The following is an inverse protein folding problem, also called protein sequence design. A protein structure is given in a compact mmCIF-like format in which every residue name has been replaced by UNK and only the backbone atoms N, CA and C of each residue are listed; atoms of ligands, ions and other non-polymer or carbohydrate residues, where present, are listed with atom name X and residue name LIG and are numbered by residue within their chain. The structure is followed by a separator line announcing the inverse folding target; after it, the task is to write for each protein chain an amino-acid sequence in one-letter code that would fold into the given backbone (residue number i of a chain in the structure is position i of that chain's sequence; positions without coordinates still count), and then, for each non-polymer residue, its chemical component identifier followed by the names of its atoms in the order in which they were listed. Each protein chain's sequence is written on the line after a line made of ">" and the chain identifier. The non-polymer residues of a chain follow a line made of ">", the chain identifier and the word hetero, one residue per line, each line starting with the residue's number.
data_IF_952862706061
#
_entry.id   IF_952862706061
#
_cell.length_a   1.000
_cell.length_b   1.000
_cell.length_c   1.000
_cell.angle_alpha   90.00
_cell.angle_beta   90.00
_cell.angle_gamma   90.00
#
_symmetry.space_group_name_H-M   'P 1'
#
loop_
_entity.id
_entity.type
_entity.pdbx_description
1 polymer ?
#
# COMPACT_ATOMS: atom_id res chain seq x y z
N UNK A 1 8.00 -52.95 -36.15
CA UNK A 1 8.30 -54.34 -35.58
C UNK A 1 7.79 -54.53 -34.46
N UNK A 2 7.61 -55.40 -33.80
CA UNK A 2 7.77 -55.97 -32.06
C UNK A 2 6.90 -54.99 -31.17
N UNK A 3 5.61 -55.36 -30.87
CA UNK A 3 5.25 -55.37 -29.43
C UNK A 3 5.84 -56.21 -28.77
N UNK A 4 5.82 -56.39 -26.63
CA UNK A 4 4.52 -56.11 -26.23
C UNK A 4 4.51 -55.37 -24.94
N UNK A 5 3.13 -54.64 -24.79
CA UNK A 5 2.29 -54.88 -23.50
C UNK A 5 2.66 -55.76 -22.49
N UNK A 6 1.40 -56.05 -21.32
CA UNK A 6 -0.06 -55.38 -21.09
C UNK A 6 0.43 -54.23 -19.50
N UNK A 7 -0.74 -53.75 -18.86
CA UNK A 7 -2.09 -54.08 -19.01
C UNK A 7 -2.68 -52.85 -17.42
N UNK A 8 -3.42 -52.69 -16.86
CA UNK A 8 -5.24 -53.02 -17.28
C UNK A 8 -5.61 -53.11 -15.85
N UNK A 9 -7.50 -52.92 -15.83
CA UNK A 9 -8.06 -52.12 -16.98
C UNK A 9 -9.39 -51.06 -15.93
N UNK A 10 -10.62 -51.30 -16.56
CA UNK A 10 -11.81 -50.42 -16.24
C UNK A 10 -12.86 -50.76 -15.48
N UNK A 11 -14.10 -50.92 -15.42
CA UNK A 11 -15.12 -49.38 -15.98
C UNK A 11 -16.38 -49.02 -15.00
N UNK A 12 -16.94 -47.79 -15.22
CA UNK A 12 -17.58 -47.47 -16.57
C UNK A 12 -18.74 -48.64 -16.85
N UNK A 13 -20.24 -48.34 -16.68
CA UNK A 13 -21.12 -49.25 -17.13
C UNK A 13 -22.68 -48.40 -17.20
N UNK A 14 -23.36 -48.30 -17.19
CA UNK A 14 -24.64 -47.43 -17.63
C UNK A 14 -25.57 -48.62 -18.54
N UNK A 15 -26.76 -48.22 -18.57
CA UNK A 15 -27.81 -49.24 -19.87
C UNK A 15 -29.24 -49.63 -18.87
N UNK A 16 -30.07 -49.24 -19.87
CA UNK A 16 -31.67 -49.31 -19.63
C UNK A 16 -31.94 -50.43 -20.12
N UNK A 17 -33.57 -50.93 -19.47
CA UNK A 17 -34.05 -52.30 -20.78
C UNK A 17 -35.19 -52.50 -20.27
N UNK A 18 -36.14 -52.79 -20.89
CA UNK A 18 -37.71 -53.05 -20.61
C UNK A 18 -38.32 -54.57 -20.31
N UNK A 19 -38.86 -54.53 -19.74
CA UNK A 19 -40.19 -55.62 -20.04
C UNK A 19 -40.35 -56.56 -19.75
N UNK A 20 -41.85 -57.37 -19.44
CA UNK A 20 -41.78 -58.92 -19.83
C UNK A 20 -42.60 -59.25 -18.45
N UNK A 21 -44.11 -59.29 -18.66
CA UNK A 21 -44.93 -60.31 -18.58
C UNK A 21 -45.01 -61.67 -17.08
N UNK A 22 -45.59 -61.76 -16.61
CA UNK A 22 -46.76 -62.77 -15.82
C UNK A 22 -47.20 -64.48 -16.22
N UNK A 23 -47.58 -65.18 -15.98
CA UNK A 23 -47.97 -65.37 -14.54
C UNK A 23 -47.74 -66.87 -13.92
N UNK A 24 -48.19 -67.43 -12.69
CA UNK A 24 -48.92 -68.65 -12.57
C UNK A 24 -48.96 -69.35 -10.94
N UNK A 25 -49.94 -69.30 -10.73
CA UNK A 25 -50.63 -70.28 -9.58
C UNK A 25 -50.08 -69.99 -8.10
N UNK A 26 -50.74 -70.91 -6.60
CA UNK A 26 -51.91 -71.09 -6.72
C UNK A 26 -52.31 -71.47 -5.52
N UNK A 27 -53.59 -71.06 -4.53
CA UNK A 27 -53.49 -71.41 -3.28
C UNK A 27 -54.55 -70.94 -2.06
N UNK A 28 -55.92 -71.45 -2.60
CA UNK A 28 -57.00 -71.27 -1.94
C UNK A 28 -57.47 -72.50 -0.93
N UNK A 29 -58.23 -71.46 0.22
CA UNK A 29 -59.23 -72.09 0.62
C UNK A 29 -59.51 -71.58 2.29
N UNK A 30 -60.25 -70.59 2.56
CA UNK A 30 -61.78 -70.70 3.05
C UNK A 30 -61.38 -71.47 4.17
N UNK A 31 -62.47 -71.08 5.62
CA UNK A 31 -63.96 -70.05 5.55
C UNK A 31 -63.91 -69.48 6.68
N UNK A 32 -65.20 -69.16 6.48
CA UNK A 32 -66.04 -67.91 7.40
C UNK A 32 -66.31 -67.85 8.50
N UNK A 33 -66.37 -66.63 9.58
CA UNK A 33 -67.58 -66.28 9.94
C UNK A 33 -68.45 -65.35 10.34
N UNK A 34 -69.78 -64.90 10.30
CA UNK A 34 -70.50 -63.64 10.35
C UNK A 34 -70.90 -63.55 11.15
N UNK A 35 -70.84 -62.42 12.07
CA UNK A 35 -72.00 -61.96 13.58
C UNK A 35 -72.06 -60.66 12.62
N UNK A 36 -73.51 -59.74 12.47
CA UNK A 36 -73.85 -58.53 13.14
C UNK A 36 -74.00 -58.50 14.22
N UNK A 37 -73.72 -56.40 14.52
CA UNK A 37 -74.03 -56.17 16.01
C UNK A 37 -75.19 -55.16 15.40
N UNK A 38 -76.17 -54.42 15.38
CA UNK A 38 -76.66 -53.44 15.21
C UNK A 38 -76.66 -52.56 16.70
N UNK A 39 -75.99 -51.61 16.65
CA UNK A 39 -76.67 -50.28 17.85
C UNK A 39 -75.93 -49.03 17.31
N UNK A 40 -77.30 -48.17 17.17
CA UNK A 40 -77.56 -47.09 17.85
C UNK A 40 -76.49 -45.84 17.55
N UNK A 41 -76.75 -44.86 15.91
CA UNK A 41 -76.47 -43.69 15.91
C UNK A 41 -76.94 -43.08 17.11
N UNK A 42 -76.04 -42.29 17.87
CA UNK A 42 -76.23 -41.40 18.74
C UNK A 42 -75.62 -40.26 17.83
N UNK A 43 -75.97 -38.66 18.21
CA UNK A 43 -75.88 -37.75 17.63
C UNK A 43 -75.30 -36.66 18.40
N UNK A 44 -73.48 -36.73 18.90
CA UNK A 44 -72.80 -36.04 19.56
C UNK A 44 -72.63 -34.74 19.27
N UNK A 45 -73.28 -33.93 18.58
CA UNK A 45 -73.11 -32.66 17.60
C UNK A 45 -73.20 -31.60 18.98
N UNK A 46 -71.77 -31.15 19.33
CA UNK A 46 -71.29 -30.18 20.17
C UNK A 46 -70.49 -30.13 21.30
N UNK A 47 -69.46 -31.41 21.42
CA UNK A 47 -68.34 -31.03 22.61
C UNK A 47 -66.96 -31.68 21.76
N UNK A 48 -66.65 -31.47 20.41
CA UNK A 48 -65.69 -32.10 19.95
C UNK A 48 -64.78 -30.77 19.66
N UNK A 49 -65.45 -29.15 19.36
CA UNK A 49 -64.96 -28.41 18.99
C UNK A 49 -63.91 -27.71 19.85
N UNK A 50 -64.93 -27.69 21.57
CA UNK A 50 -64.55 -27.25 22.52
C UNK A 50 -63.24 -28.46 22.93
N UNK A 51 -63.00 -29.20 22.53
CA UNK A 51 -61.77 -29.87 22.99
C UNK A 51 -60.21 -30.15 22.27
N UNK A 52 -60.80 -30.06 21.67
CA UNK A 52 -59.80 -29.06 19.75
C UNK A 52 -58.88 -28.17 19.92
N UNK A 53 -60.07 -26.85 20.58
CA UNK A 53 -59.31 -25.73 20.66
C UNK A 53 -58.29 -25.83 21.95
N UNK A 54 -58.79 -26.52 23.15
CA UNK A 54 -58.22 -26.68 24.59
C UNK A 54 -56.84 -27.42 24.40
N UNK A 55 -56.31 -28.34 23.05
CA UNK A 55 -55.44 -29.05 23.15
C UNK A 55 -54.75 -28.34 21.87
N UNK A 56 -55.36 -26.98 21.46
CA UNK A 56 -54.51 -26.29 20.85
C UNK A 56 -53.74 -25.09 21.65
N UNK A 57 -54.55 -24.72 22.30
CA UNK A 57 -54.53 -23.62 23.49
C UNK A 57 -53.27 -24.25 24.54
N UNK A 58 -53.28 -25.02 24.99
CA UNK A 58 -52.38 -25.66 25.78
C UNK A 58 -50.90 -25.57 25.02
N UNK A 59 -50.71 -26.08 24.01
CA UNK A 59 -49.50 -26.24 23.29
C UNK A 59 -49.07 -24.65 22.71
N UNK A 60 -49.91 -23.85 22.44
CA UNK A 60 -49.62 -22.75 21.78
C UNK A 60 -49.13 -22.05 23.37
N UNK A 61 -50.09 -21.91 24.67
CA UNK A 61 -48.93 -22.00 26.03
C UNK A 61 -47.66 -22.63 26.65
N UNK A 62 -47.20 -23.48 25.80
CA UNK A 62 -46.15 -24.32 25.86
C UNK A 62 -45.10 -23.99 25.37
N UNK A 63 -45.46 -23.08 23.75
CA UNK A 63 -44.71 -22.55 23.33
C UNK A 63 -44.08 -21.74 23.38
N UNK A 64 -45.01 -20.60 23.94
CA UNK A 64 -45.05 -19.17 24.72
C UNK A 64 -43.81 -19.46 25.64
N UNK A 65 -43.76 -20.24 26.78
CA UNK A 65 -43.21 -20.44 27.59
C UNK A 65 -42.06 -20.76 27.21
N UNK A 66 -41.62 -21.68 26.23
CA UNK A 66 -40.70 -22.63 25.91
C UNK A 66 -39.87 -21.23 25.21
N UNK A 67 -40.59 -20.72 24.00
CA UNK A 67 -39.81 -19.66 23.62
C UNK A 67 -39.64 -17.87 24.81
N UNK A 68 -40.15 -18.12 25.70
CA UNK A 68 -39.76 -17.24 26.94
C UNK A 68 -38.33 -17.39 27.78
N UNK A 69 -38.39 -18.61 28.13
CA UNK A 69 -37.56 -19.39 28.91
C UNK A 69 -36.15 -19.60 27.48
N UNK A 70 -36.44 -19.54 26.20
CA UNK A 70 -35.26 -19.42 25.23
C UNK A 70 -34.95 -18.05 25.42
N UNK A 71 -35.43 -17.35 25.28
CA UNK A 71 -35.29 -15.52 25.54
C UNK A 71 -34.28 -15.09 26.48
N UNK A 72 -34.82 -15.77 27.94
CA UNK A 72 -34.49 -15.45 29.08
C UNK A 72 -33.03 -16.60 29.05
N UNK A 73 -32.95 -17.19 28.51
CA UNK A 73 -31.57 -18.04 28.44
C UNK A 73 -30.50 -17.28 27.14
N UNK A 74 -31.04 -16.73 26.51
CA UNK A 74 -29.98 -16.16 25.93
C UNK A 74 -29.44 -14.50 26.08
N UNK A 75 -30.58 -13.72 27.04
CA UNK A 75 -30.45 -12.69 27.54
C UNK A 75 -29.07 -12.95 28.84
N UNK A 76 -29.32 -14.34 29.80
CA UNK A 76 -28.26 -15.09 30.80
C UNK A 76 -26.62 -14.64 30.34
N UNK A 77 -26.89 -15.90 29.07
CA UNK A 77 -25.76 -16.26 28.24
C UNK A 77 -24.57 -14.31 27.93
N UNK A 78 -26.29 -13.78 26.91
CA UNK A 78 -25.24 -12.43 26.27
C UNK A 78 -24.70 -11.58 27.61
N UNK A 79 -25.49 -11.62 29.15
CA UNK A 79 -24.75 -10.83 29.89
C UNK A 79 -23.51 -11.10 30.74
N UNK A 80 -23.58 -12.51 30.65
CA UNK A 80 -22.06 -13.13 31.14
C UNK A 80 -21.23 -13.23 29.97
N UNK A 81 -21.42 -12.54 28.29
CA UNK A 81 -19.93 -13.25 27.26
C UNK A 81 -19.67 -11.47 27.77
N UNK A 82 -18.49 -11.64 27.45
CA UNK A 82 -17.47 -10.12 27.34
C UNK A 82 -18.15 -8.82 26.60
N UNK A 83 -18.06 -7.83 27.51
CA UNK A 83 -18.75 -6.57 26.40
C UNK A 83 -17.24 -5.96 25.54
N UNK A 84 -15.59 -6.41 25.62
CA UNK A 84 -14.76 -5.79 24.72
C UNK A 84 -14.34 -7.02 24.16
N UNK A 85 -13.95 -7.57 22.74
CA UNK A 85 -12.77 -8.17 22.35
C UNK A 85 -11.67 -7.52 21.19
N UNK A 86 -10.70 -7.87 21.64
CA UNK A 86 -9.15 -7.85 20.79
C UNK A 86 -8.65 -9.36 20.41
N UNK A 87 -8.27 -8.81 19.02
CA UNK A 87 -7.77 -9.75 18.18
C UNK A 87 -6.33 -9.26 17.39
N UNK A 88 -5.52 -10.08 18.03
CA UNK A 88 -3.77 -10.00 17.67
C UNK A 88 -3.16 -11.21 16.57
N UNK A 89 -2.65 -10.84 15.40
CA UNK A 89 -1.70 -11.58 14.59
C UNK A 89 -1.07 -10.67 14.55
N UNK A 90 0.66 -11.76 14.13
CA UNK A 90 1.66 -10.82 13.88
C UNK A 90 2.45 -11.65 12.72
N UNK A 91 3.12 -10.35 11.70
CA UNK A 91 4.24 -11.21 10.63
C UNK A 91 5.55 -10.49 10.67
N UNK A 92 6.45 -10.95 10.17
CA UNK A 92 7.86 -10.94 10.01
C UNK A 92 8.03 -10.66 8.60
N UNK A 93 8.80 -8.98 8.41
CA UNK A 93 9.29 -9.11 6.90
C UNK A 93 11.05 -8.17 7.52
N UNK A 94 12.15 -8.22 6.55
CA UNK A 94 12.96 -7.82 6.55
C UNK A 94 13.52 -6.12 6.38
N UNK A 95 12.57 -5.69 6.11
CA UNK A 95 12.41 -4.27 5.58
C UNK A 95 12.64 -3.37 6.75
N UNK A 96 12.96 -2.12 6.49
CA UNK A 96 13.45 -1.20 7.63
C UNK A 96 12.09 -0.95 8.12
N UNK A 97 11.98 -0.36 9.67
CA UNK A 97 10.98 -0.18 10.26
C UNK A 97 10.39 1.04 9.82
N UNK A 98 10.87 1.82 9.23
CA UNK A 98 10.45 3.29 8.43
C UNK A 98 9.63 3.01 7.34
N UNK A 99 10.34 1.79 6.34
CA UNK A 99 9.40 1.54 5.38
C UNK A 99 8.12 1.05 5.59
N UNK A 100 7.87 0.14 6.90
CA UNK A 100 6.94 -0.47 7.27
C UNK A 100 6.15 0.60 7.42
N UNK A 101 6.55 1.62 8.61
CA UNK A 101 5.37 2.42 8.71
C UNK A 101 4.85 3.67 8.06
N UNK A 102 5.43 3.66 6.93
CA UNK A 102 5.02 4.71 6.08
C UNK A 102 4.15 3.96 5.21
N UNK A 103 4.40 2.80 4.62
CA UNK A 103 3.29 1.79 3.57
C UNK A 103 2.06 1.57 4.75
N UNK A 104 2.14 1.57 6.34
CA UNK A 104 1.11 1.10 7.03
C UNK A 104 0.29 2.42 7.25
N UNK A 105 0.97 3.81 7.59
CA UNK A 105 0.85 4.98 7.97
C UNK A 105 0.07 6.27 6.55
N UNK A 106 0.26 5.36 5.42
CA UNK A 106 -0.32 6.08 4.09
C UNK A 106 -1.17 5.01 3.54
N UNK A 107 -2.80 5.45 3.09
CA UNK A 107 -3.53 4.65 2.31
C UNK A 107 -3.01 4.49 0.98
N UNK A 108 -2.28 4.66 0.37
CA UNK A 108 -2.35 4.58 -1.26
C UNK A 108 -1.81 3.35 -1.72
N UNK A 109 -1.42 2.35 -1.11
CA UNK A 109 -1.10 1.11 -0.89
C UNK A 109 -2.50 0.11 -0.32
N UNK A 110 -2.84 0.84 0.44
CA UNK A 110 -4.02 0.34 1.02
C UNK A 110 -4.90 -1.40 0.67
N UNK A 111 -5.21 -1.08 -1.26
CA UNK A 111 -5.70 -2.31 -1.57
C UNK A 111 -5.54 -2.95 -1.91
N UNK A 112 -3.73 -3.02 -2.13
CA UNK A 112 -3.00 -3.84 -2.33
C UNK A 112 -2.83 -5.13 -1.25
N UNK A 113 -2.85 -4.87 0.41
CA UNK A 113 -2.34 -5.46 1.23
C UNK A 113 -4.00 -6.10 1.75
N UNK A 114 -5.09 -4.92 1.94
CA UNK A 114 -6.20 -5.13 2.51
C UNK A 114 -7.14 -6.45 1.82
N UNK A 115 -7.63 -7.29 2.87
CA UNK A 115 -8.39 -8.53 2.68
C UNK A 115 -9.72 -7.98 1.68
N UNK A 116 -10.06 -6.33 1.59
CA UNK A 116 -11.29 -6.23 1.18
C UNK A 116 -11.50 -6.54 -0.28
N UNK A 117 -10.32 -6.29 -1.39
CA UNK A 117 -10.40 -6.55 -2.07
C UNK A 117 -10.97 -7.67 -2.73
N UNK A 118 -10.09 -9.35 -2.00
CA UNK A 118 -10.47 -10.38 -1.97
C UNK A 118 -11.79 -10.51 -1.77
N UNK A 119 -12.82 -10.25 -1.00
CA UNK A 119 -14.05 -10.23 -0.98
C UNK A 119 -15.07 -9.13 -2.12
N UNK A 120 -14.60 -8.21 -2.67
CA UNK A 120 -14.82 -7.50 -3.47
C UNK A 120 -14.14 -7.04 -4.16
N UNK A 121 -13.70 -7.12 -5.39
CA UNK A 121 -12.73 -6.41 -5.95
C UNK A 121 -12.91 -5.10 -7.10
N UNK A 122 -14.49 -4.69 -6.74
CA UNK A 122 -14.85 -3.56 -7.31
C UNK A 122 -15.00 -2.36 -6.10
N UNK A 123 -14.71 -3.23 -4.67
CA UNK A 123 -14.80 -2.13 -3.57
C UNK A 123 -13.96 -0.62 -3.91
N UNK A 124 -14.56 0.33 -3.64
CA UNK A 124 -14.25 1.66 -3.80
C UNK A 124 -13.48 2.35 -2.62
N UNK A 125 -12.39 3.12 -2.63
CA UNK A 125 -11.49 3.55 -1.88
C UNK A 125 -11.53 5.06 -2.08
N UNK A 126 -11.85 6.07 -1.26
CA UNK A 126 -11.87 7.44 -0.91
C UNK A 126 -10.52 8.17 -0.43
N UNK A 127 -9.32 8.51 -0.59
CA UNK A 127 -8.19 8.39 0.49
C UNK A 127 -8.04 10.24 0.38
N UNK A 128 -8.39 10.52 1.77
CA UNK A 128 -8.63 12.20 2.19
C UNK A 128 -8.51 12.16 3.57
N UNK A 129 -7.67 13.47 3.90
CA UNK A 129 -6.87 14.00 4.76
C UNK A 129 -5.59 14.45 4.57
N UNK A 130 -4.75 14.18 5.70
CA UNK A 130 -3.35 13.71 5.46
C UNK A 130 -2.98 12.81 4.74
N UNK A 131 -1.91 12.96 3.85
CA UNK A 131 -0.91 11.87 2.73
C UNK A 131 -0.66 10.59 3.67
N UNK A 132 0.00 10.97 5.20
CA UNK A 132 0.91 10.24 6.01
C UNK A 132 0.73 10.65 6.93
N UNK A 133 0.60 10.20 8.21
CA UNK A 133 0.43 10.97 9.83
C UNK A 133 -1.15 11.02 10.31
N UNK A 134 -1.38 11.53 11.77
CA UNK A 134 -2.24 11.50 12.10
C UNK A 134 -3.37 12.72 11.51
N UNK A 135 -4.39 11.95 11.18
CA UNK A 135 -5.39 13.04 10.35
C UNK A 135 -5.51 12.11 8.56
N UNK A 136 -4.66 11.29 8.17
CA UNK A 136 -5.25 10.56 7.50
C UNK A 136 -6.19 9.79 7.66
N UNK A 137 -7.05 9.72 6.23
CA UNK A 137 -8.46 8.95 6.49
C UNK A 137 -8.46 8.18 4.80
N UNK A 138 -9.21 7.28 4.91
CA UNK A 138 -9.65 6.19 3.81
C UNK A 138 -11.13 5.86 4.27
N UNK A 139 -11.86 6.25 3.45
CA UNK A 139 -13.02 5.95 3.56
C UNK A 139 -13.20 4.56 2.39
N UNK A 140 -14.29 3.53 2.46
CA UNK A 140 -14.46 2.77 1.62
C UNK A 140 -15.86 1.93 1.17
N UNK A 141 -16.33 1.86 0.35
CA UNK A 141 -17.73 1.26 -0.05
C UNK A 141 -17.81 0.36 -1.13
N UNK A 142 -18.76 -0.62 -0.79
CA UNK A 142 -18.66 -1.98 -1.18
C UNK A 142 -20.45 -2.50 -1.28
N UNK A 143 -21.21 -2.81 -2.28
CA UNK A 143 -22.41 -3.38 -1.81
C UNK A 143 -22.17 -4.85 -1.48
N UNK A 144 -21.35 -5.49 -1.12
CA UNK A 144 -20.88 -6.73 -0.81
C UNK A 144 -20.96 -6.77 1.18
N UNK A 145 -21.78 -7.69 1.46
CA UNK A 145 -22.09 -7.78 3.14
C UNK A 145 -20.70 -8.21 3.53
N UNK A 146 -19.64 -8.71 2.73
CA UNK A 146 -18.51 -9.19 3.70
C UNK A 146 -17.54 -7.92 3.80
N UNK A 147 -17.54 -6.74 2.85
CA UNK A 147 -17.06 -5.46 2.84
C UNK A 147 -17.48 -4.10 4.20
N UNK A 148 -19.02 -4.27 3.13
CA UNK A 148 -19.44 -2.75 3.34
C UNK A 148 -19.25 -1.80 3.49
N UNK A 149 -19.62 -0.29 4.00
CA UNK A 149 -19.56 0.81 4.07
C UNK A 149 -18.38 1.35 5.40
N UNK A 150 -17.21 2.03 5.42
CA UNK A 150 -17.00 2.86 6.71
C UNK A 150 -15.81 3.29 6.28
N UNK A 151 -14.83 3.53 7.17
CA UNK A 151 -13.42 4.45 7.38
C UNK A 151 -12.67 3.78 8.07
N UNK A 152 -11.50 4.24 7.84
CA UNK A 152 -10.37 4.04 8.85
C UNK A 152 -9.67 5.35 8.82
N UNK A 153 -9.26 5.87 10.21
CA UNK A 153 -8.60 6.94 10.39
C UNK A 153 -7.63 6.81 11.06
N UNK A 154 -6.28 7.48 10.84
CA UNK A 154 -5.16 7.47 11.84
C UNK A 154 -5.33 8.44 12.53
N UNK A 155 -5.11 8.18 14.24
CA UNK A 155 -5.45 8.91 14.71
C UNK A 155 -3.60 9.10 15.69
N UNK A 156 -3.17 8.39 15.77
CA UNK A 156 -1.69 8.28 16.52
C UNK A 156 -0.64 7.93 15.41
N UNK A 157 0.67 8.40 15.25
CA UNK A 157 1.53 7.65 15.20
C UNK A 157 2.91 7.95 15.72
N UNK A 158 3.21 7.25 16.09
CA UNK A 158 4.41 7.33 16.96
C UNK A 158 5.79 6.31 15.99
N UNK A 159 7.09 7.11 15.84
CA UNK A 159 8.23 6.24 15.10
C UNK A 159 9.57 6.42 15.87
N UNK A 160 10.50 5.79 15.77
CA UNK A 160 12.12 5.40 16.01
C UNK A 160 12.83 4.75 15.15
N UNK A 161 14.15 5.08 15.65
CA UNK A 161 15.05 3.98 14.61
C UNK A 161 14.89 2.64 15.03
N UNK A 162 14.15 1.95 16.34
CA UNK A 162 13.78 0.55 16.09
C UNK A 162 12.17 0.14 15.26
N UNK A 163 11.48 0.49 15.38
CA UNK A 163 10.07 0.64 15.83
C UNK A 163 9.09 1.82 15.81
N UNK A 164 8.10 1.75 16.03
CA UNK A 164 6.86 2.94 16.30
C UNK A 164 5.36 2.24 16.10
N UNK A 165 4.66 2.93 16.87
CA UNK A 165 3.06 2.57 16.53
C UNK A 165 1.97 3.29 16.02
N UNK A 166 1.48 2.45 14.92
CA UNK A 166 0.41 3.45 14.51
C UNK A 166 -1.15 2.99 15.08
N UNK A 167 -2.17 3.62 15.18
CA UNK A 167 -3.33 3.85 15.65
C UNK A 167 -4.67 4.37 14.97
N UNK A 168 -5.41 3.81 14.29
CA UNK A 168 -6.17 4.05 13.80
C UNK A 168 -7.36 3.45 14.38
N UNK A 169 -8.29 4.43 14.29
CA UNK A 169 -9.72 3.93 14.07
C UNK A 169 -10.70 4.22 13.25
N UNK A 170 -11.49 3.13 13.52
CA UNK A 170 -12.70 2.51 12.67
C UNK A 170 -14.31 2.88 12.86
N UNK A 171 -14.87 3.51 11.76
CA UNK A 171 -16.00 3.44 11.67
C UNK A 171 -16.53 2.53 10.88
N UNK A 172 -17.97 1.23 10.86
CA UNK A 172 -18.13 0.71 10.14
C UNK A 172 -19.79 0.71 11.03
N UNK A 173 -20.63 -0.01 9.78
CA UNK A 173 -21.92 -0.67 10.24
C UNK A 173 -22.52 -1.88 11.09
N UNK A 174 -21.22 -2.62 11.25
CA UNK A 174 -20.68 -4.10 12.26
C UNK A 174 -20.91 -3.38 13.58
N UNK A 175 -21.28 -4.92 14.53
CA UNK A 175 -21.97 -4.57 15.56
C UNK A 175 -20.47 -4.17 16.76
N UNK A 176 -20.89 -3.14 17.56
CA UNK A 176 -20.12 -2.82 18.24
C UNK A 176 -19.22 -1.12 18.33
N UNK A 177 -18.70 -0.58 19.15
CA UNK A 177 -18.48 0.74 18.95
C UNK A 177 -16.78 0.73 19.33
N UNK A 178 -15.91 2.08 19.57
CA UNK A 178 -14.99 2.20 19.91
C UNK A 178 -13.62 1.38 18.72
N UNK A 179 -13.85 1.02 17.52
CA UNK A 179 -13.55 0.01 17.00
C UNK A 179 -11.86 0.74 16.55
N UNK A 180 -10.49 0.09 16.99
CA UNK A 180 -9.03 0.61 16.80
C UNK A 180 -8.93 -0.77 16.07
N UNK A 181 -7.75 -0.33 15.30
CA UNK A 181 -6.72 -1.10 14.75
C UNK A 181 -5.11 -0.47 14.69
N UNK A 182 -5.13 -1.68 16.00
CA UNK A 182 -2.89 -0.61 16.02
C UNK A 182 -2.28 -1.84 14.86
N UNK A 183 -0.93 -1.44 14.91
CA UNK A 183 0.04 -1.89 14.36
C UNK A 183 1.40 -1.15 15.28
N UNK A 184 2.08 -2.06 15.86
CA UNK A 184 3.23 -2.21 16.71
C UNK A 184 4.34 -2.56 15.75
N UNK A 185 5.20 -2.02 15.23
CA UNK A 185 6.61 -2.33 14.71
C UNK A 185 7.66 -2.22 15.48
N UNK A 186 8.67 -3.61 15.66
CA UNK A 186 10.03 -3.49 15.88
C UNK A 186 10.97 -4.13 15.33
N UNK A 187 11.64 -3.49 15.02
CA UNK A 187 13.03 -4.27 14.70
C UNK A 187 13.82 -4.84 15.40
N UNK A 188 14.45 -6.10 15.24
CA UNK A 188 15.71 -6.69 15.95
C UNK A 188 16.84 -7.10 15.04
N UNK A 189 17.29 -6.45 15.05
CA UNK A 189 18.34 -6.54 13.91
C UNK A 189 18.16 -6.70 12.56
N UNK A 190 18.00 -7.51 11.67
CA UNK A 190 17.46 -7.59 10.09
C UNK A 190 16.12 -7.97 10.40
N UNK A 191 15.37 -8.50 11.18
CA UNK A 191 14.29 -9.09 11.10
C UNK A 191 13.18 -7.70 11.54
N UNK A 192 12.32 -7.04 11.44
CA UNK A 192 11.19 -6.14 11.62
C UNK A 192 9.70 -7.24 11.72
N UNK A 193 9.40 -7.54 12.98
CA UNK A 193 8.15 -7.66 13.64
C UNK A 193 6.77 -7.12 13.31
N UNK A 194 5.61 -7.22 12.24
CA UNK A 194 4.66 -6.47 12.51
C UNK A 194 3.77 -7.29 13.33
N UNK A 195 3.06 -6.41 14.32
CA UNK A 195 2.12 -6.92 14.89
C UNK A 195 1.18 -5.92 15.21
N UNK A 196 -0.42 -6.62 14.47
CA UNK A 196 -1.72 -6.47 14.30
C UNK A 196 -2.33 -6.69 15.26
N UNK A 197 -3.21 -5.36 16.12
CA UNK A 197 -4.55 -5.55 17.27
C UNK A 197 -5.65 -4.71 16.53
N UNK A 198 -6.39 -5.73 17.04
CA UNK A 198 -8.05 -4.96 16.80
C UNK A 198 -8.50 -5.11 17.74
N UNK A 199 -9.29 -4.30 18.00
CA UNK A 199 -9.84 -4.02 19.89
C UNK A 199 -11.39 -3.44 19.07
N UNK A 200 -12.63 -3.79 19.38
CA UNK A 200 -13.70 -3.27 19.68
C UNK A 200 -14.58 -3.31 20.87
N UNK A 201 -15.57 -2.73 20.79
CA UNK A 201 -16.14 -2.66 22.44
C UNK A 201 -17.86 -2.96 22.14
N UNK A 202 -18.52 -3.95 22.64
CA UNK A 202 -20.03 -3.99 22.28
C UNK A 202 -20.92 -3.87 23.96
N UNK A 203 -20.30 -3.22 24.55
CA UNK A 203 -20.87 -2.17 25.86
C UNK A 203 -22.38 -3.39 26.18
N UNK A 204 -23.58 -2.40 26.12
CA UNK A 204 -24.64 -3.64 26.11
C UNK A 204 -25.55 -4.23 24.97
N UNK A 205 -25.01 -3.98 24.07
CA UNK A 205 -25.21 -4.97 23.10
C UNK A 205 -25.67 -6.15 23.15
N UNK A 206 -26.14 -7.12 23.21
CA UNK A 206 -26.75 -8.36 24.02
C UNK A 206 -26.27 -8.85 22.37
N UNK A 207 -26.77 -8.59 21.29
CA UNK A 207 -26.65 -9.00 19.47
C UNK A 207 -24.72 -8.81 19.25
N UNK A 208 -24.18 -7.79 19.74
CA UNK A 208 -23.27 -7.61 19.45
C UNK A 208 -22.17 -8.83 20.31
N UNK A 209 -22.47 -9.04 21.62
CA UNK A 209 -21.77 -9.77 22.47
C UNK A 209 -22.04 -11.05 22.01
N UNK A 210 -22.46 -11.47 21.24
CA UNK A 210 -22.42 -12.96 20.60
C UNK A 210 -21.90 -12.62 19.11
N UNK A 211 -22.25 -11.55 18.52
CA UNK A 211 -20.91 -11.49 17.32
C UNK A 211 -19.29 -11.66 17.58
N UNK A 212 -18.98 -10.82 18.72
CA UNK A 212 -17.74 -10.96 19.43
C UNK A 212 -17.32 -12.31 19.23
N UNK A 213 -18.21 -13.53 19.48
CA UNK A 213 -17.97 -15.02 19.58
C UNK A 213 -17.14 -15.11 18.23
N UNK A 214 -17.21 -14.53 17.21
CA UNK A 214 -16.73 -14.93 15.96
C UNK A 214 -15.77 -13.80 14.86
N UNK A 215 -15.28 -12.76 15.63
CA UNK A 215 -14.53 -11.68 15.72
C UNK A 215 -12.71 -12.46 15.76
N UNK A 216 -12.41 -13.18 15.90
CA UNK A 216 -11.52 -14.30 15.93
C UNK A 216 -11.77 -14.71 13.90
N UNK A 217 -12.62 -15.47 13.88
CA UNK A 217 -12.79 -16.47 12.36
C UNK A 217 -13.12 -15.26 11.40
N UNK A 218 -14.26 -14.38 12.10
CA UNK A 218 -14.59 -13.20 10.57
C UNK A 218 -13.67 -12.20 10.56
N UNK A 219 -12.64 -11.18 11.40
CA UNK A 219 -11.71 -10.53 11.58
C UNK A 219 -10.36 -10.88 11.53
N UNK A 220 -10.16 -11.59 12.31
CA UNK A 220 -8.33 -12.16 12.67
C UNK A 220 -7.76 -13.39 11.56
N UNK A 221 -9.05 -14.52 10.88
CA UNK A 221 -8.57 -14.94 9.76
C UNK A 221 -8.49 -13.88 8.49
N UNK A 222 -9.06 -12.31 8.43
CA UNK A 222 -8.87 -11.61 7.36
C UNK A 222 -7.67 -10.51 7.55
N UNK A 223 -7.20 -10.43 9.04
CA UNK A 223 -6.04 -9.64 9.31
C UNK A 223 -5.18 -10.63 9.31
N UNK A 224 -5.17 -11.81 9.53
CA UNK A 224 -4.05 -12.74 8.87
C UNK A 224 -3.63 -12.95 7.60
N UNK A 225 -4.66 -13.00 6.83
CA UNK A 225 -4.77 -12.67 5.51
C UNK A 225 -4.29 -11.64 5.02
N UNK A 226 -4.30 -10.27 5.78
CA UNK A 226 -3.82 -8.94 5.44
C UNK A 226 -2.18 -8.88 5.45
N UNK A 227 -1.60 -9.03 6.40
CA UNK A 227 -0.54 -9.43 7.28
C UNK A 227 0.35 -9.67 6.33
N UNK A 228 -0.25 -11.54 5.73
CA UNK A 228 0.59 -11.98 4.72
C UNK A 228 0.88 -11.20 3.37
N UNK A 229 -0.52 -11.33 2.85
CA UNK A 229 -0.25 -9.85 1.69
C UNK A 229 0.84 -8.89 2.32
N UNK A 230 0.54 -7.78 3.19
CA UNK A 230 1.60 -6.93 3.68
C UNK A 230 2.93 -7.14 3.59
N UNK A 231 3.23 -8.52 4.38
CA UNK A 231 4.48 -9.34 3.81
C UNK A 231 5.29 -9.16 2.77
N UNK A 232 4.35 -9.62 1.58
CA UNK A 232 4.30 -10.28 -0.11
C UNK A 232 4.77 -8.61 -0.76
N UNK A 233 3.90 -7.76 -0.49
CA UNK A 233 4.18 -6.12 -1.11
C UNK A 233 5.43 -5.88 -0.19
N UNK A 234 5.77 -5.70 0.75
CA UNK A 234 7.14 -5.17 1.58
C UNK A 234 8.37 -6.11 0.71
N UNK A 235 8.36 -7.46 0.48
CA UNK A 235 8.99 -8.49 -0.26
C UNK A 235 9.91 -7.75 -1.78
N UNK A 236 8.56 -6.52 -2.32
CA UNK A 236 8.49 -5.97 -3.55
C UNK A 236 9.30 -4.63 -3.15
N UNK A 237 9.60 -4.16 -2.30
CA UNK A 237 10.01 -2.68 -2.09
C UNK A 237 11.12 -2.75 -2.39
N UNK A 238 12.09 -1.84 -2.64
CA UNK A 238 13.75 -2.18 -2.05
C UNK A 238 14.18 -2.04 -0.85
N UNK A 239 15.05 -2.91 -0.57
CA UNK A 239 15.52 -3.00 1.12
C UNK A 239 16.62 -2.18 1.69
N UNK A 240 16.27 -1.06 1.13
CA UNK A 240 17.09 0.25 1.67
C UNK A 240 16.51 0.98 3.07
N UNK A 241 17.29 1.34 3.78
CA UNK A 241 16.77 2.43 4.92
C UNK A 241 17.11 3.81 4.37
N UNK A 242 15.91 4.37 4.03
CA UNK A 242 15.48 6.22 3.83
C UNK A 242 15.60 7.07 5.09
N UNK A 243 15.49 6.26 5.99
CA UNK A 243 15.47 7.31 7.16
C UNK A 243 16.60 8.59 7.48
N UNK A 244 17.90 8.49 6.78
CA UNK A 244 18.70 9.36 6.47
C UNK A 244 18.50 10.47 5.53
N UNK A 245 17.34 10.40 5.00
CA UNK A 245 17.30 12.27 4.02
C UNK A 245 15.57 12.18 3.87
N UNK A 246 15.74 13.80 4.08
CA UNK A 246 14.38 14.20 3.96
C UNK A 246 14.10 14.00 2.06
N UNK A 247 12.74 13.53 1.57
CA UNK A 247 12.05 13.09 0.53
C UNK A 247 10.87 14.21 0.20
N UNK A 248 10.95 14.69 -0.54
CA UNK A 248 9.65 15.78 -1.04
C UNK A 248 9.44 15.79 -2.74
N UNK A 249 7.81 16.36 -2.86
CA UNK A 249 7.42 15.56 -3.95
C UNK A 249 7.28 17.47 -5.06
N UNK A 250 8.10 17.66 -5.74
CA UNK A 250 8.22 18.68 -6.54
C UNK A 250 7.53 18.80 -7.77
N UNK A 251 7.07 19.68 -8.37
CA UNK A 251 7.04 19.84 -9.95
C UNK A 251 7.90 20.67 -10.53
N UNK A 252 8.46 19.93 -11.75
CA UNK A 252 9.74 20.30 -12.40
C UNK A 252 9.31 20.98 -13.56
N UNK A 253 9.37 22.82 -14.39
CA UNK A 253 9.19 23.08 -15.38
C UNK A 253 10.42 22.99 -16.41
N UNK A 254 10.11 22.32 -17.27
CA UNK A 254 10.80 22.44 -18.62
C UNK A 254 12.14 23.36 -18.75
N UNK A 255 12.72 22.97 -19.30
CA UNK A 255 14.15 24.38 -19.32
C UNK A 255 14.60 23.72 -20.52
N UNK A 256 14.69 24.42 -21.39
CA UNK A 256 16.10 24.29 -22.68
C UNK A 256 17.07 23.51 -22.27
N UNK A 257 18.02 22.66 -22.78
CA UNK A 257 19.23 22.23 -22.13
C UNK A 257 19.97 22.10 -23.29
N UNK A 258 21.07 22.33 -23.19
CA UNK A 258 22.70 21.45 -24.21
C UNK A 258 23.24 20.56 -23.40
N UNK A 259 22.68 19.10 -24.25
CA UNK A 259 23.63 18.00 -23.28
C UNK A 259 24.74 17.31 -24.24
N UNK A 260 25.18 16.38 -23.73
CA UNK A 260 26.05 15.27 -24.31
C UNK A 260 25.78 13.95 -23.17
N UNK A 261 25.55 12.79 -24.41
CA UNK A 261 25.47 11.44 -24.26
C UNK A 261 26.88 11.02 -23.72
N UNK A 262 27.11 10.52 -22.89
CA UNK A 262 28.78 10.15 -22.21
C UNK A 262 28.31 8.50 -21.36
N UNK A 263 29.75 8.16 -21.69
CA UNK A 263 30.19 6.87 -21.35
C UNK A 263 31.81 6.85 -20.69
N UNK A 264 31.33 6.28 -19.54
CA UNK A 264 33.13 6.27 -18.61
C UNK A 264 32.91 4.66 -17.99
N UNK A 265 34.14 4.30 -17.87
CA UNK A 265 34.83 3.16 -16.45
C UNK A 265 33.78 3.64 -15.09
N UNK A 266 33.16 2.83 -14.39
CA UNK A 266 32.38 3.11 -13.49
C UNK A 266 33.20 3.37 -11.73
N UNK A 267 34.70 4.50 -12.27
CA UNK A 267 35.46 4.89 -11.22
C UNK A 267 35.31 6.38 -11.16
N UNK A 268 35.64 7.15 -9.87
CA UNK A 268 35.42 8.47 -9.90
C UNK A 268 36.11 9.35 -11.00
N UNK A 269 37.86 9.36 -10.41
CA UNK A 269 38.67 9.87 -11.72
C UNK A 269 37.98 9.64 -12.90
N UNK A 270 37.62 8.86 -13.61
CA UNK A 270 37.26 8.88 -14.52
C UNK A 270 35.95 9.41 -14.99
N UNK A 271 34.94 9.31 -14.41
CA UNK A 271 33.21 9.96 -14.39
C UNK A 271 33.80 11.19 -14.27
N UNK A 272 34.52 11.84 -13.31
CA UNK A 272 34.89 13.20 -13.18
C UNK A 272 35.99 13.98 -14.34
N UNK A 273 36.83 13.34 -14.62
CA UNK A 273 37.25 13.22 -16.10
C UNK A 273 36.54 13.56 -17.30
N UNK A 274 35.35 12.74 -17.23
CA UNK A 274 34.48 13.27 -18.36
C UNK A 274 33.30 14.15 -18.45
N UNK A 275 33.19 14.46 -16.91
CA UNK A 275 32.20 15.56 -16.69
C UNK A 275 33.06 16.66 -17.17
N UNK A 276 34.13 16.59 -17.03
CA UNK A 276 35.11 18.16 -17.16
C UNK A 276 35.48 18.13 -18.34
N UNK A 277 35.56 17.49 -19.35
CA UNK A 277 36.09 17.19 -20.86
C UNK A 277 34.61 17.32 -21.09
N UNK A 278 33.48 17.11 -20.85
CA UNK A 278 32.37 17.42 -21.87
C UNK A 278 31.55 18.72 -21.38
N UNK A 279 31.82 19.17 -19.95
CA UNK A 279 31.27 20.77 -19.53
C UNK A 279 32.11 21.57 -20.59
N UNK A 280 33.12 21.39 -21.43
CA UNK A 280 33.85 22.56 -21.82
C UNK A 280 33.31 22.16 -23.34
N UNK A 281 32.97 21.46 -23.90
CA UNK A 281 32.43 21.53 -24.86
C UNK A 281 30.69 22.40 -25.05
N UNK A 282 29.84 21.83 -23.95
CA UNK A 282 29.06 22.39 -23.83
C UNK A 282 29.29 24.26 -23.52
N UNK A 283 30.15 24.51 -22.67
CA UNK A 283 30.27 25.79 -22.21
C UNK A 283 30.93 27.09 -23.56
N UNK A 284 31.31 25.98 -24.80
CA UNK A 284 31.99 26.73 -25.49
C UNK A 284 30.57 26.72 -26.70
N UNK A 285 30.03 25.78 -26.91
CA UNK A 285 28.61 25.93 -27.36
C UNK A 285 27.95 27.44 -27.32
N UNK A 286 27.65 27.09 -25.71
CA UNK A 286 26.67 28.56 -25.16
C UNK A 286 28.13 29.52 -25.15
N UNK A 287 29.06 29.85 -25.44
CA UNK A 287 29.63 31.13 -25.85
C UNK A 287 29.27 31.53 -27.08
N UNK A 288 29.07 30.56 -28.40
CA UNK A 288 29.30 30.57 -29.77
C UNK A 288 27.65 31.30 -30.21
N UNK A 289 26.56 30.88 -28.77
CA UNK A 289 25.00 31.37 -29.52
C UNK A 289 24.58 31.94 -28.67
N UNK A 290 25.79 33.06 -27.75
CA UNK A 290 25.16 33.93 -26.60
C UNK A 290 24.19 33.41 -26.12
N UNK A 291 24.46 31.64 -25.26
CA UNK A 291 23.26 31.41 -24.23
C UNK A 291 24.19 31.69 -22.92
N UNK A 292 23.41 31.68 -21.47
CA UNK A 292 24.12 31.46 -20.51
C UNK A 292 23.48 30.34 -19.46
N UNK A 293 24.29 30.12 -18.99
CA UNK A 293 23.40 28.71 -17.97
C UNK A 293 22.19 29.37 -16.76
N UNK A 294 21.17 28.82 -17.35
CA UNK A 294 20.13 29.36 -16.87
C UNK A 294 19.77 28.83 -15.06
N UNK A 295 20.74 27.44 -14.37
CA UNK A 295 21.27 27.29 -13.33
C UNK A 295 21.50 25.90 -12.97
N UNK A 296 21.96 25.46 -12.24
CA UNK A 296 23.37 24.31 -11.94
C UNK A 296 23.32 23.12 -13.17
N UNK A 297 24.55 23.13 -13.47
CA UNK A 297 24.33 21.87 -14.47
C UNK A 297 23.85 20.74 -13.74
N UNK A 298 23.66 19.36 -14.71
CA UNK A 298 23.01 18.12 -14.46
C UNK A 298 23.52 16.93 -14.91
N UNK A 299 23.60 15.90 -14.07
CA UNK A 299 23.97 14.38 -14.78
C UNK A 299 22.47 13.94 -14.62
N UNK A 300 22.51 13.01 -15.61
CA UNK A 300 21.04 12.42 -16.03
C UNK A 300 21.63 11.27 -16.42
N UNK A 301 21.08 9.93 -15.30
CA UNK A 301 21.64 8.42 -15.00
C UNK A 301 20.68 7.58 -16.16
N UNK A 302 21.55 7.52 -17.32
CA UNK A 302 21.00 6.51 -18.29
C UNK A 302 21.29 4.93 -17.67
N UNK A 303 22.59 4.19 -17.66
CA UNK A 303 22.60 3.19 -16.86
C UNK A 303 23.58 3.41 -16.04
N UNK A 304 23.37 3.06 -14.98
CA UNK A 304 24.59 2.49 -13.67
C UNK A 304 24.70 0.87 -13.67
N UNK A 305 25.87 0.87 -14.69
CA UNK A 305 26.30 -0.57 -14.70
C UNK A 305 26.96 -1.22 -13.59
N UNK A 306 27.61 -2.38 -13.76
CA UNK A 306 28.92 -2.46 -12.70
C UNK A 306 30.28 -2.41 -13.22
N UNK A 307 30.57 -1.91 -14.60
CA UNK A 307 32.07 -1.96 -15.07
C UNK A 307 32.05 -0.05 -15.77
N UNK A 308 30.65 -0.29 -16.52
CA UNK A 308 30.74 0.98 -16.69
C UNK A 308 29.25 1.85 -16.39
N UNK A 309 29.24 3.45 -16.86
CA UNK A 309 28.33 4.57 -16.36
C UNK A 309 28.20 5.12 -17.63
N UNK A 310 27.18 5.23 -18.26
CA UNK A 310 26.41 6.04 -19.20
C UNK A 310 25.28 6.76 -18.25
N UNK A 311 25.73 8.39 -18.75
CA UNK A 311 24.68 9.52 -18.33
C UNK A 311 25.17 10.50 -19.69
N UNK A 312 24.02 11.00 -19.12
CA UNK A 312 23.96 12.61 -20.23
C UNK A 312 24.49 13.56 -19.26
N UNK A 313 25.06 14.59 -19.89
CA UNK A 313 25.30 15.88 -19.07
C UNK A 313 24.75 16.45 -19.59
N UNK A 314 24.14 17.60 -18.97
CA UNK A 314 23.24 18.64 -19.55
C UNK A 314 23.69 20.18 -18.10
N UNK A 315 23.24 21.03 -19.24
CA UNK A 315 23.48 22.01 -18.89
C UNK A 315 21.70 23.04 -19.29
N UNK A 316 20.93 23.44 -18.34
CA UNK A 316 19.79 24.51 -18.31
C UNK A 316 20.48 25.57 -18.93
N UNK A 317 19.80 26.05 -19.87
CA UNK A 317 20.30 27.78 -20.90
C UNK A 317 19.06 28.29 -21.27
N UNK A 318 19.52 29.69 -21.07
CA UNK A 318 18.86 30.42 -21.46
C UNK A 318 19.92 31.77 -22.48
N UNK A 319 19.16 32.79 -23.65
CA UNK A 319 19.44 33.55 -23.86
C UNK A 319 20.22 34.39 -23.20
N UNK A 320 21.21 35.11 -23.45
CA UNK A 320 22.26 36.10 -22.30
C UNK A 320 21.21 37.27 -22.00
N UNK A 321 21.39 37.44 -20.52
CA UNK A 321 20.62 38.65 -20.33
C UNK A 321 19.29 38.39 -20.33
N UNK A 322 18.16 36.85 -20.52
CA UNK A 322 17.10 36.79 -20.45
C UNK A 322 16.91 35.66 -19.68
N UNK A 323 18.01 35.07 -18.98
CA UNK A 323 17.93 34.38 -17.61
C UNK A 323 16.99 34.76 -16.83
N UNK A 324 16.17 34.60 -16.15
CA UNK A 324 15.02 34.97 -15.55
C UNK A 324 15.96 34.67 -13.52
N UNK A 325 16.01 35.51 -12.83
CA UNK A 325 16.14 35.27 -11.14
C UNK A 325 15.75 33.65 -10.77
N UNK A 326 15.97 33.14 -9.74
CA UNK A 326 15.15 31.99 -9.78
C UNK A 326 14.18 32.38 -8.95
N UNK A 327 13.24 32.04 -8.97
CA UNK A 327 11.59 31.93 -8.09
C UNK A 327 12.15 32.15 -6.85
N UNK A 328 12.06 33.12 -5.83
CA UNK A 328 12.06 33.03 -4.43
C UNK A 328 11.34 32.25 -4.02
N UNK A 329 11.12 30.89 -3.96
CA UNK A 329 10.28 30.34 -2.88
C UNK A 329 9.71 31.58 -1.71
N UNK A 330 8.77 31.61 -1.49
CA UNK A 330 7.78 31.93 -0.35
C UNK A 330 7.95 31.81 1.18
N UNK A 331 8.92 32.50 1.66
CA UNK A 331 9.65 32.86 3.26
C UNK A 331 8.98 31.97 4.21
N UNK A 332 9.04 30.79 4.43
CA UNK A 332 8.65 29.64 5.33
C UNK A 332 9.64 30.31 6.54
N UNK A 333 9.22 31.64 7.13
CA UNK A 333 9.55 31.80 8.52
C UNK A 333 9.47 30.58 9.46
N UNK A 334 11.22 30.55 9.98
CA UNK A 334 10.39 29.53 11.16
C UNK A 334 11.38 29.86 12.58
N UNK A 335 11.09 30.47 13.19
CA UNK A 335 11.73 31.02 14.35
C UNK A 335 12.59 30.11 14.93
N UNK A 336 14.06 30.71 14.91
CA UNK A 336 14.95 30.17 16.37
C UNK A 336 14.93 29.28 16.79
N UNK A 337 15.82 28.28 17.05
CA UNK A 337 16.95 27.61 17.55
C UNK A 337 18.30 27.55 18.04
N UNK A 338 18.68 28.03 19.04
CA UNK A 338 19.80 28.46 19.49
C UNK A 338 20.90 26.88 19.58
N UNK A 339 21.93 27.07 19.10
CA UNK A 339 23.09 25.79 19.37
C UNK A 339 24.04 25.53 21.04
N UNK A 340 23.70 24.52 21.03
CA UNK A 340 24.76 24.01 21.94
C UNK A 340 24.84 22.93 22.61
N UNK A 341 25.67 21.42 21.71
CA UNK A 341 26.84 20.65 22.35
C UNK A 341 26.80 19.31 21.17
N UNK A 342 28.15 19.46 21.16
CA UNK A 342 29.01 18.36 20.52
C UNK A 342 29.34 16.68 21.48
N UNK A 343 28.86 15.56 20.97
CA UNK A 343 29.51 14.26 21.34
C UNK A 343 29.49 13.35 20.35
N UNK A 344 30.82 12.64 20.03
CA UNK A 344 31.62 12.18 19.29
C UNK A 344 30.34 10.75 19.26
N UNK A 345 30.07 10.68 18.34
CA UNK A 345 30.48 10.25 17.07
C UNK A 345 30.46 8.63 16.73
N UNK A 346 29.73 7.90 16.10
CA UNK A 346 29.64 6.87 15.22
C UNK A 346 28.03 6.15 14.94
N UNK A 347 27.10 7.31 14.64
CA UNK A 347 25.92 7.31 14.40
C UNK A 347 25.92 9.05 12.91
N UNK A 348 26.00 8.78 12.36
CA UNK A 348 25.59 9.85 11.16
C UNK A 348 24.20 10.13 11.42
N UNK A 349 24.07 11.71 11.99
CA UNK A 349 23.20 12.52 11.75
C UNK A 349 22.60 12.51 10.61
N UNK A 350 20.55 11.99 10.92
CA UNK A 350 19.62 12.26 9.76
C UNK A 350 20.26 14.06 10.17
N UNK A 351 20.26 14.99 9.04
CA UNK A 351 20.18 15.87 8.91
C UNK A 351 18.68 16.69 8.18
N UNK A 352 18.55 16.37 9.29
CA UNK A 352 16.70 16.88 8.44
C UNK A 352 16.74 18.13 8.91
N UNK A 353 17.72 19.12 9.38
CA UNK A 353 17.64 20.95 8.97
C UNK A 353 18.07 21.01 8.05
N UNK A 354 19.19 21.04 7.09
CA UNK A 354 19.42 21.26 5.99
C UNK A 354 18.27 21.61 5.08
N UNK A 355 18.08 23.20 4.63
CA UNK A 355 17.17 23.42 4.08
C UNK A 355 16.96 23.11 2.88
N UNK A 356 16.37 23.07 2.05
CA UNK A 356 15.74 22.59 0.81
C UNK A 356 16.70 23.37 -0.04
N UNK A 357 17.37 23.44 -0.57
CA UNK A 357 18.20 24.39 -1.75
C UNK A 357 17.49 24.46 -2.96
N UNK A 358 16.68 26.00 -3.49
CA UNK A 358 16.09 26.14 -4.59
C UNK A 358 17.20 25.42 -5.52
N UNK A 359 16.00 24.54 -6.46
CA UNK A 359 16.84 23.68 -7.79
C UNK A 359 15.66 23.88 -8.84
N UNK A 360 15.42 22.45 -9.55
CA UNK A 360 15.20 22.44 -10.74
C UNK A 360 13.67 22.58 -10.69
N UNK A 361 12.71 22.85 -9.88
CA UNK A 361 11.52 23.24 -9.21
C UNK A 361 11.29 24.75 -9.15
N UNK A 362 12.35 25.21 -8.42
CA UNK A 362 12.28 26.73 -8.74
C UNK A 362 13.03 27.22 -9.73
N UNK A 363 13.26 27.06 -10.55
CA UNK A 363 13.26 27.58 -12.17
C UNK A 363 12.26 28.03 -13.00
N UNK A 364 12.09 29.31 -13.49
CA UNK A 364 11.74 29.74 -14.00
C UNK A 364 10.88 28.76 -15.50
N UNK A 365 9.49 29.12 -15.92
CA UNK A 365 9.35 28.47 -16.89
C UNK A 365 9.69 29.48 -17.83
N UNK A 366 10.51 29.46 -19.03
CA UNK A 366 10.97 30.42 -20.38
C UNK A 366 10.20 29.86 -21.74
N UNK A 367 9.93 30.93 -22.66
CA UNK A 367 9.85 30.82 -23.59
C UNK A 367 10.86 29.56 -24.45
N UNK A 368 10.62 28.19 -25.28
CA UNK A 368 11.78 27.47 -25.99
C UNK A 368 12.40 28.21 -26.46
N UNK A 369 13.62 28.18 -26.59
CA UNK A 369 14.30 29.01 -28.61
C UNK A 369 14.38 27.70 -29.18
N UNK A 370 13.79 28.31 -29.92
CA UNK A 370 14.14 27.74 -31.50
C UNK A 370 15.33 26.86 -31.80
N UNK A 371 15.57 25.61 -31.97
CA UNK A 371 16.30 24.65 -31.86
C UNK A 371 17.32 24.64 -33.51
N UNK A 372 16.57 25.51 -34.49
CA UNK A 372 16.90 26.11 -36.01
C UNK A 372 18.26 27.06 -35.55
N UNK A 373 18.20 27.55 -34.20
CA UNK A 373 19.00 29.11 -34.31
C UNK A 373 20.31 28.48 -33.19
N UNK A 374 20.44 27.00 -33.31
CA UNK A 374 21.30 26.86 -32.34
C UNK A 374 22.38 26.09 -33.03
N UNK A 375 23.52 26.60 -33.10
CA UNK A 375 24.88 26.64 -34.15
C UNK A 375 25.76 25.35 -32.68
N UNK A 376 25.14 24.37 -32.81
CA UNK A 376 25.60 22.86 -32.46
C UNK A 376 27.23 22.46 -32.82
N UNK A 377 28.26 21.96 -31.77
CA UNK A 377 29.25 21.55 -32.40
C UNK A 377 30.02 20.46 -31.11
N UNK A 378 30.51 19.63 -31.86
CA UNK A 378 30.89 18.30 -31.20
C UNK A 378 29.66 17.19 -30.99
N UNK A 379 29.75 16.85 -30.11
CA UNK A 379 28.59 15.73 -29.76
C UNK A 379 27.82 16.55 -28.77
N UNK A 380 27.31 17.99 -28.61
CA UNK A 380 26.63 18.66 -28.02
C UNK A 380 25.08 19.05 -28.67
N UNK A 381 23.84 18.47 -28.08
CA UNK A 381 23.04 17.90 -28.52
C UNK A 381 21.93 19.16 -27.83
N UNK A 382 20.76 20.11 -28.35
CA UNK A 382 19.90 20.72 -27.73
C UNK A 382 18.97 20.07 -27.61
N UNK A 383 17.86 20.22 -26.98
CA UNK A 383 16.71 19.72 -26.44
C UNK A 383 15.66 20.43 -25.09
N UNK A 384 14.70 19.91 -24.57
CA UNK A 384 13.91 20.18 -23.21
C UNK A 384 14.18 18.70 -22.04
N UNK A 385 14.13 19.50 -20.84
CA UNK A 385 14.33 19.15 -19.68
C UNK A 385 12.76 18.05 -19.53
N UNK A 386 12.63 17.27 -18.56
CA UNK A 386 11.77 16.56 -17.89
C UNK A 386 10.91 17.54 -17.47
N UNK A 387 9.70 17.26 -17.71
CA UNK A 387 8.78 18.39 -17.29
C UNK A 387 7.62 17.33 -16.00
N UNK A 388 7.52 18.62 -15.06
CA UNK A 388 6.27 17.99 -14.23
C UNK A 388 6.68 16.92 -13.03
N UNK A 389 5.86 16.06 -12.32
CA UNK A 389 6.20 15.89 -10.70
C UNK A 389 7.41 15.02 -10.65
N UNK A 390 8.49 15.12 -9.48
CA UNK A 390 9.55 14.27 -9.25
C UNK A 390 9.22 14.37 -7.83
N UNK A 391 10.61 13.18 -7.27
CA UNK A 391 10.98 13.24 -5.85
C UNK A 391 11.98 14.02 -5.78
N UNK A 392 12.67 14.98 -5.05
CA UNK A 392 13.48 15.51 -4.81
C UNK A 392 14.26 15.03 -3.34
N UNK A 393 15.39 14.79 -3.35
CA UNK A 393 16.32 14.90 -1.98
C UNK A 393 17.82 15.86 -2.13
N UNK A 394 17.95 16.40 -0.99
CA UNK A 394 19.28 16.56 -1.04
C UNK A 394 20.66 15.80 -0.87
N UNK A 395 21.53 15.72 -1.25
CA UNK A 395 23.01 15.12 -0.70
C UNK A 395 24.00 15.75 -0.52
N UNK A 396 24.50 15.66 0.57
CA UNK A 396 25.59 16.47 1.00
C UNK A 396 26.81 15.41 1.07
N UNK A 397 27.92 15.51 0.29
CA UNK A 397 29.62 14.87 0.87
C UNK A 397 29.42 13.60 -0.48
N UNK A 398 30.47 12.70 -0.53
CA UNK A 398 31.12 11.98 -1.62
C UNK A 398 29.67 11.24 -2.81
N UNK A 399 30.16 11.72 -4.11
CA UNK A 399 29.36 11.81 -5.10
C UNK A 399 29.61 9.90 -5.24
N UNK A 400 29.84 8.94 -4.62
CA UNK A 400 29.77 7.54 -4.15
C UNK A 400 28.51 7.03 -3.33
N UNK A 401 27.80 8.51 -2.73
CA UNK A 401 26.49 8.35 -2.02
C UNK A 401 25.10 8.32 -3.30
N UNK A 402 25.37 8.67 -4.23
CA UNK A 402 24.12 9.38 -5.22
C UNK A 402 23.46 8.29 -5.21
N UNK A 403 24.17 6.78 -6.38
CA UNK A 403 23.43 5.76 -5.94
C UNK A 403 22.55 5.29 -5.05
N UNK A 404 22.98 5.73 -4.04
CA UNK A 404 22.26 5.45 -2.69
C UNK A 404 21.21 6.15 -2.66
N UNK A 405 20.56 7.62 -2.38
CA UNK A 405 20.27 8.18 -2.58
C UNK A 405 19.39 8.50 -3.58
N UNK A 406 19.35 8.01 -4.75
CA UNK A 406 18.67 7.61 -5.90
C UNK A 406 17.77 5.99 -5.51
N UNK A 407 18.20 5.33 -5.01
CA UNK A 407 17.51 3.89 -4.42
C UNK A 407 16.69 4.35 -3.54
N UNK A 408 17.00 5.13 -2.46
CA UNK A 408 16.28 5.37 -1.01
C UNK A 408 15.05 5.91 -1.80
N UNK A 409 15.26 7.24 -2.65
CA UNK A 409 13.77 7.71 -3.53
C UNK A 409 13.00 6.58 -4.44
N UNK A 410 13.38 5.86 -4.42
CA UNK A 410 12.89 4.79 -5.61
C UNK A 410 12.43 3.97 -4.40
N UNK A 411 12.73 3.48 -3.17
CA UNK A 411 11.87 3.28 -1.85
C UNK A 411 11.19 3.42 -1.32
N UNK A 412 10.85 5.00 -0.83
CA UNK A 412 10.32 6.23 -0.60
C UNK A 412 8.70 5.86 -1.67
N UNK A 413 9.09 6.52 -2.97
CA UNK A 413 7.91 6.01 -3.75
C UNK A 413 7.61 4.73 -3.33
N UNK A 414 8.08 3.62 -3.69
CA UNK A 414 7.37 2.54 -3.24
C UNK A 414 6.34 2.24 -2.16
N UNK A 415 6.74 2.79 -1.23
CA UNK A 415 5.88 2.91 0.44
C UNK A 415 4.67 3.55 -0.19
N UNK A 416 4.98 4.84 -0.85
CA UNK A 416 3.79 5.49 -1.22
C UNK A 416 2.63 5.13 -2.65
N UNK A 417 3.17 3.95 -3.43
CA UNK A 417 2.25 3.62 -4.34
C UNK A 417 3.04 4.15 -5.43
N UNK A 418 3.72 5.55 -5.88
CA UNK A 418 3.86 5.86 -7.02
C UNK A 418 5.00 5.29 -7.39
N UNK A 419 5.14 5.61 -8.97
CA UNK A 419 5.87 4.72 -9.75
C UNK A 419 6.94 5.61 -10.45
N UNK A 420 8.35 5.41 -10.11
CA UNK A 420 8.96 6.12 -10.91
C UNK A 420 8.96 6.04 -12.01
N UNK A 421 9.64 7.09 -12.92
CA UNK A 421 9.38 6.88 -14.49
C UNK A 421 10.69 7.76 -14.98
N UNK A 422 11.03 7.92 -16.18
CA UNK A 422 11.75 8.63 -16.59
C UNK A 422 13.92 8.02 -16.45
N UNK A 423 14.38 8.83 -15.96
CA UNK A 423 15.88 8.85 -15.75
C UNK A 423 15.58 9.53 -14.80
N UNK A 424 16.86 9.14 -13.55
CA UNK A 424 17.28 10.07 -12.20
C UNK A 424 17.95 10.92 -12.90
N UNK A 425 18.05 12.20 -11.77
CA UNK A 425 19.22 12.91 -12.15
C UNK A 425 19.66 14.09 -11.13
N UNK A 426 20.79 14.62 -11.25
CA UNK A 426 21.46 15.17 -10.12
C UNK A 426 21.61 16.55 -10.57
N UNK A 427 21.57 17.53 -9.62
CA UNK A 427 22.15 19.02 -9.91
C UNK A 427 23.17 19.06 -9.08
N UNK A 428 24.61 19.62 -9.52
CA UNK A 428 25.60 19.94 -9.28
C UNK A 428 26.00 21.72 -8.45
N UNK A 429 25.54 21.95 -7.47
CA UNK A 429 25.73 23.05 -6.91
C UNK A 429 26.81 23.83 -6.79
N UNK A 430 28.15 23.30 -7.47
CA UNK A 430 28.86 23.73 -7.23
C UNK A 430 30.23 22.82 -8.65
N UNK A 431 31.00 23.92 -9.24
CA UNK A 431 31.78 23.24 -10.21
C UNK A 431 33.05 22.39 -8.91
N UNK A 432 32.95 21.02 -10.09
CA UNK A 432 33.63 20.05 -9.88
C UNK A 432 35.33 20.55 -9.62
N UNK A 433 35.89 21.43 -10.36
CA UNK A 433 37.32 21.66 -10.48
C UNK A 433 37.64 22.45 -9.00
N UNK A 434 38.63 21.61 -8.14
CA UNK A 434 38.38 22.32 -6.68
C UNK A 434 38.30 21.88 -5.77
N UNK A 435 36.61 21.19 -5.97
CA UNK A 435 35.79 20.99 -4.84
C UNK A 435 36.35 19.40 -4.08
N UNK A 436 36.27 19.56 -3.13
CA UNK A 436 36.67 17.99 -2.15
C UNK A 436 35.34 17.23 -2.40
N UNK A 437 35.39 16.13 -2.69
CA UNK A 437 34.63 15.45 -2.95
C UNK A 437 33.36 14.92 -1.76
N UNK A 438 34.12 15.11 -0.34
CA UNK A 438 33.57 14.74 0.84
C UNK A 438 32.61 16.18 1.18
N UNK A 439 32.75 17.18 0.16
CA UNK A 439 32.14 18.96 0.27
C UNK A 439 31.39 18.82 -0.80
N UNK A 440 31.36 17.99 -1.84
CA UNK A 440 29.89 18.10 -2.68
C UNK A 440 28.72 18.13 -2.42
N UNK A 441 28.15 19.22 -3.35
CA UNK A 441 26.42 19.09 -2.52
C UNK A 441 25.52 18.69 -4.22
N UNK A 442 24.43 18.06 -3.50
CA UNK A 442 23.66 17.37 -5.13
C UNK A 442 22.01 18.10 -4.44
N UNK A 443 21.19 18.24 -5.45
CA UNK A 443 19.87 18.01 -5.63
C UNK A 443 19.75 16.84 -6.19
N UNK A 444 19.36 15.85 -5.70
CA UNK A 444 19.14 14.57 -6.47
C UNK A 444 17.34 14.15 -7.00
N UNK A 445 17.00 13.99 -7.87
CA UNK A 445 15.41 13.88 -8.64
C UNK A 445 15.41 12.65 -9.08
N UNK A 446 14.17 12.22 -8.92
CA UNK A 446 13.61 10.85 -9.74
C UNK A 446 12.20 11.45 -9.94
N UNK A 447 11.65 11.35 -11.21
CA UNK A 447 10.58 11.42 -11.92
C UNK A 447 9.65 10.71 -11.58
N UNK A 448 8.23 10.73 -11.34
CA UNK A 448 7.07 9.78 -10.26
C UNK A 448 5.86 9.94 -11.27
N UNK A 449 4.92 9.13 -11.20
CA UNK A 449 3.69 9.24 -11.48
C UNK A 449 2.63 8.49 -10.67
#
# INVERSE_FOLDING_TARGET
>A
MCRPRPGHQPARGAGAGAGGTSPGRAGQRHGPSCRRSLSTRLRSSGRETYFQERVRMIRFLEFIIAAILVVVIFVIIGVFLPDQRTVTHSVETNRPARTVLDTLGGFGRFGEWSPMRRHDPNVRFDVSGEPIGPGARLEYSSPSEFVGTGSWQLVEKTENNRGGRLVFALEDDRYGENKTMEFDVERRGRITTITQTYTVDYGWNLFGRFAGLYVERNIGDDMSRGLNSFAALMAQIPNIDYSGIRVEKVDIPAQDILYIPTESERTLQAVETAQVNQLRWIRQVMQKNDLEAAGPWRVITTNFGSETYEFDIAMPVCRRGECPEPREEDELELEGSDSENVGIVLDVPVDTDVPLRAGAEAMAVLEPIDPETIELEGEVQFGRSYEGPALKAVHNGHPAGLPVVREQLRAWAATRGEVVTGRAFEEYLQDIEGTEPERSEYNVYWPVR
#
